data_IF_267365586825
#
_entry.id   IF_267365586825
#
_cell.length_a   1.000
_cell.length_b   1.000
_cell.length_c   1.000
_cell.angle_alpha   90.00
_cell.angle_beta   90.00
_cell.angle_gamma   90.00
#
_symmetry.space_group_name_H-M   'P 1'
#
loop_
_entity.id
_entity.type
_entity.pdbx_description
1 polymer ?
#
# COMPACT_ATOMS: atom_id res chain seq x y z
N UNK A 1 15.00 32.53 -34.53
CA UNK A 1 14.95 31.89 -33.71
C UNK A 1 13.91 30.54 -33.43
N UNK A 2 14.52 29.44 -32.78
CA UNK A 2 13.47 28.67 -32.61
C UNK A 2 12.76 28.67 -32.00
N UNK A 3 11.07 28.77 -31.66
CA UNK A 3 10.28 28.89 -31.01
C UNK A 3 9.78 27.82 -29.93
N UNK A 4 9.86 28.36 -28.52
CA UNK A 4 9.92 27.82 -27.73
C UNK A 4 8.94 26.92 -27.29
N UNK A 5 8.76 25.82 -26.84
CA UNK A 5 7.13 24.85 -26.72
C UNK A 5 7.14 25.65 -25.25
N UNK A 6 5.59 25.66 -24.65
CA UNK A 6 5.63 26.15 -23.43
C UNK A 6 4.90 24.88 -22.67
N UNK A 7 5.39 23.90 -21.83
CA UNK A 7 4.41 23.09 -21.21
C UNK A 7 4.39 23.03 -19.47
N UNK A 8 2.81 22.79 -19.80
CA UNK A 8 2.11 23.09 -17.78
C UNK A 8 2.00 21.52 -18.03
N UNK A 9 2.31 21.11 -16.62
CA UNK A 9 1.91 20.08 -15.90
C UNK A 9 0.96 20.48 -14.58
N UNK A 10 -0.08 19.19 -14.94
CA UNK A 10 -0.89 19.36 -14.16
C UNK A 10 -1.47 17.93 -13.49
N UNK A 11 -0.98 18.05 -12.28
CA UNK A 11 -1.63 16.35 -11.95
C UNK A 11 -2.88 16.93 -10.67
N UNK A 12 -3.92 16.21 -11.60
CA UNK A 12 -5.05 15.67 -10.16
C UNK A 12 -5.12 14.47 -9.82
N UNK A 13 -5.08 15.00 -8.44
CA UNK A 13 -5.00 14.30 -7.33
C UNK A 13 -6.34 14.19 -7.05
N UNK A 14 -6.95 12.50 -6.92
CA UNK A 14 -8.39 11.94 -6.19
C UNK A 14 -8.31 11.03 -5.80
N UNK A 15 -8.68 10.94 -4.37
CA UNK A 15 -9.33 9.58 -4.38
C UNK A 15 -10.70 9.62 -3.78
N UNK A 16 -12.33 9.15 -4.14
CA UNK A 16 -13.37 8.71 -3.59
C UNK A 16 -13.50 8.69 -1.99
N UNK A 17 -14.48 9.64 -1.20
CA UNK A 17 -14.70 9.68 0.23
C UNK A 17 -14.61 8.12 0.58
N UNK A 18 -13.54 6.97 1.05
CA UNK A 18 -13.97 6.24 1.75
C UNK A 18 -14.34 5.82 3.62
N UNK A 19 -14.59 7.40 3.87
CA UNK A 19 -14.94 7.31 5.32
C UNK A 19 -16.50 6.79 5.36
N UNK A 20 -16.54 6.23 6.26
CA UNK A 20 -17.96 5.56 6.67
C UNK A 20 -18.05 6.67 8.14
N UNK A 21 -19.23 7.16 8.26
CA UNK A 21 -19.35 8.22 9.24
C UNK A 21 -20.06 7.69 10.08
N UNK A 22 -20.77 6.81 10.01
CA UNK A 22 -21.12 6.17 10.96
C UNK A 22 -19.89 5.23 11.77
N UNK A 23 -18.94 4.72 12.09
CA UNK A 23 -18.39 4.11 12.55
C UNK A 23 -16.92 4.69 12.25
N UNK A 24 -16.66 5.61 12.07
CA UNK A 24 -15.50 6.75 11.57
C UNK A 24 -14.41 5.85 11.37
N UNK A 25 -14.23 4.94 9.90
CA UNK A 25 -13.30 3.94 10.05
C UNK A 25 -13.51 4.47 8.23
N UNK A 26 -12.24 3.68 7.63
CA UNK A 26 -12.09 3.55 6.03
C UNK A 26 -12.27 2.02 5.47
N UNK A 27 -13.22 2.46 4.67
CA UNK A 27 -13.50 0.83 3.38
C UNK A 27 -12.17 0.43 3.40
N UNK A 28 -11.59 1.20 2.64
CA UNK A 28 -10.54 0.72 1.56
C UNK A 28 -9.31 1.70 1.70
N UNK A 29 -7.80 0.79 1.65
CA UNK A 29 -6.88 1.63 2.46
C UNK A 29 -6.19 2.47 1.17
N UNK A 30 -6.59 2.54 -0.08
CA UNK A 30 -6.35 3.33 -1.07
C UNK A 30 -5.91 4.54 -0.66
N UNK A 31 -6.42 5.58 0.10
CA UNK A 31 -6.05 6.35 0.53
C UNK A 31 -4.22 6.61 1.10
N UNK A 32 -4.52 5.87 2.03
CA UNK A 32 -3.47 5.58 2.71
C UNK A 32 -2.12 4.84 1.96
N UNK A 33 -2.63 4.19 0.91
CA UNK A 33 -1.53 3.15 0.09
C UNK A 33 -1.06 3.89 -0.88
N UNK A 34 -1.50 4.46 -1.14
CA UNK A 34 -1.11 5.54 -2.65
C UNK A 34 -0.51 6.98 -2.14
N UNK A 35 -1.47 7.33 -0.61
CA UNK A 35 -0.48 8.35 -0.23
C UNK A 35 1.04 8.17 0.31
N UNK A 36 1.29 6.71 0.87
CA UNK A 36 2.93 6.52 0.81
C UNK A 36 3.72 6.03 -0.14
N UNK A 37 3.10 6.38 -1.87
CA UNK A 37 3.38 5.59 -2.71
C UNK A 37 3.05 7.07 -4.05
N UNK A 38 2.23 7.35 -4.49
CA UNK A 38 2.12 7.80 -5.80
C UNK A 38 2.39 9.39 -5.30
N UNK A 39 1.87 10.08 -4.28
CA UNK A 39 1.31 10.70 -3.90
C UNK A 39 2.93 11.30 -3.49
N UNK A 40 3.43 10.85 -2.49
CA UNK A 40 4.53 11.45 -1.82
C UNK A 40 5.50 10.80 -3.00
N UNK A 41 6.24 10.18 -4.17
CA UNK A 41 6.80 10.06 -4.62
C UNK A 41 6.96 11.37 -6.01
N UNK A 42 5.60 11.66 -5.97
CA UNK A 42 5.23 13.15 -6.84
C UNK A 42 6.18 14.28 -6.50
N UNK A 43 5.49 14.71 -4.89
CA UNK A 43 6.38 15.14 -3.86
C UNK A 43 7.80 15.51 -4.46
N UNK A 44 8.17 14.39 -4.04
CA UNK A 44 10.12 14.32 -4.02
C UNK A 44 10.35 14.58 -4.85
N UNK A 45 10.19 13.87 -6.36
CA UNK A 45 10.59 14.27 -7.49
C UNK A 45 10.71 15.47 -8.07
N UNK A 46 9.87 16.13 -7.74
CA UNK A 46 9.51 17.34 -7.97
C UNK A 46 10.92 18.24 -7.09
N UNK A 47 10.75 18.02 -5.64
CA UNK A 47 11.88 18.55 -4.80
C UNK A 47 13.42 18.57 -5.80
N UNK A 48 13.59 17.30 -6.41
CA UNK A 48 14.84 16.71 -6.79
C UNK A 48 15.20 17.96 -8.23
N UNK A 49 14.14 18.27 -8.87
CA UNK A 49 14.56 19.03 -10.13
C UNK A 49 13.92 19.90 -10.21
N UNK A 50 15.17 21.19 -9.80
CA UNK A 50 15.23 22.59 -9.66
C UNK A 50 14.65 23.47 -10.38
N UNK A 51 14.22 22.90 -11.40
CA UNK A 51 13.93 23.94 -12.56
C UNK A 51 12.32 23.78 -13.21
N UNK A 52 11.75 22.48 -12.13
CA UNK A 52 10.55 22.16 -12.29
C UNK A 52 8.94 22.73 -11.70
N UNK A 53 8.33 22.88 -12.93
CA UNK A 53 7.00 23.95 -12.58
C UNK A 53 5.52 22.77 -13.33
N UNK A 54 5.19 22.85 -11.78
CA UNK A 54 3.96 21.65 -11.85
C UNK A 54 2.85 22.27 -11.37
N UNK A 55 2.02 21.82 -11.26
CA UNK A 55 0.20 22.17 -10.64
C UNK A 55 0.33 21.34 -10.05
N UNK A 56 -0.13 20.70 -8.80
CA UNK A 56 -1.20 20.15 -8.55
C UNK A 56 -2.01 20.30 -7.82
N UNK A 57 -3.36 19.46 -7.96
CA UNK A 57 -4.89 20.02 -7.57
C UNK A 57 -5.62 18.69 -6.82
N UNK A 58 -5.25 18.83 -5.80
CA UNK A 58 -6.15 18.24 -4.70
C UNK A 58 -7.03 17.83 -4.22
N UNK A 59 -8.11 17.17 -4.61
CA UNK A 59 -9.76 17.24 -4.01
C UNK A 59 -9.99 17.23 -2.66
N UNK A 60 -10.28 17.92 -2.14
CA UNK A 60 -10.30 18.35 -0.99
C UNK A 60 -10.60 17.11 0.20
N UNK A 61 -11.72 16.11 -0.30
CA UNK A 61 -11.83 14.37 0.16
C UNK A 61 -10.40 13.64 0.27
N UNK A 62 -9.48 13.98 -0.26
CA UNK A 62 -8.22 13.48 -0.14
C UNK A 62 -7.46 13.90 0.38
N UNK A 63 -7.84 15.60 0.98
CA UNK A 63 -6.91 15.64 1.55
C UNK A 63 -7.40 15.88 3.58
N UNK A 64 -8.76 15.46 4.04
CA UNK A 64 -8.74 15.34 5.02
C UNK A 64 -8.41 13.82 4.81
N UNK A 65 -8.94 12.87 4.80
CA UNK A 65 -8.80 11.16 4.14
C UNK A 65 -6.86 11.19 5.03
N UNK A 66 -6.20 11.86 4.17
CA UNK A 66 -4.77 11.85 4.26
C UNK A 66 -4.04 12.69 5.68
N UNK A 67 -5.03 13.60 6.28
CA UNK A 67 -4.48 13.96 7.11
C UNK A 67 -5.48 13.38 8.63
N UNK A 68 -6.40 12.18 8.49
CA UNK A 68 -6.87 11.43 9.79
C UNK A 68 -5.50 10.25 9.90
N UNK A 69 -5.04 10.00 8.63
CA UNK A 69 -3.95 9.30 9.00
C UNK A 69 -3.06 9.62 9.11
N UNK A 70 -2.14 10.97 8.70
CA UNK A 70 -1.16 11.95 9.71
C UNK A 70 -1.57 11.30 11.07
N UNK A 71 -2.62 12.09 11.45
CA UNK A 71 -2.85 12.71 12.81
C UNK A 71 -3.22 11.39 13.66
N UNK A 72 -3.05 10.12 12.81
CA UNK A 72 -3.26 8.97 13.49
C UNK A 72 -4.45 8.15 13.91
N UNK A 73 -5.57 9.06 13.50
CA UNK A 73 -7.00 8.69 13.83
C UNK A 73 -7.40 7.83 12.65
N UNK A 74 -7.38 7.92 11.43
CA UNK A 74 -7.76 7.41 10.44
C UNK A 74 -7.17 5.77 10.60
N UNK A 75 -7.98 4.65 10.31
CA UNK A 75 -8.11 3.36 10.10
C UNK A 75 -9.06 2.71 8.89
N UNK A 76 -7.76 1.35 8.09
CA UNK A 76 -8.83 1.00 7.44
C UNK A 76 -8.79 -0.80 7.89
N UNK A 77 -9.86 -1.56 7.09
CA UNK A 77 -9.90 -2.69 7.46
C UNK A 77 -8.51 -3.61 7.49
N UNK A 78 -7.91 -3.06 6.45
CA UNK A 78 -6.53 -3.42 5.99
C UNK A 78 -5.60 -3.25 7.06
N UNK A 79 -5.43 -1.60 7.57
CA UNK A 79 -4.66 -1.50 8.27
C UNK A 79 -4.87 -2.31 9.75
N UNK A 80 -5.83 -2.49 10.20
CA UNK A 80 -6.35 -3.56 11.21
C UNK A 80 -6.06 -4.86 11.17
N UNK A 81 -5.88 -5.28 10.35
CA UNK A 81 -5.46 -6.78 10.24
C UNK A 81 -4.29 -6.63 9.67
N UNK A 82 -3.56 -5.78 9.05
CA UNK A 82 -2.23 -5.69 9.24
C UNK A 82 -0.84 -5.64 10.04
N UNK A 83 -2.08 -4.88 11.11
CA UNK A 83 -1.19 -4.38 13.06
C UNK A 83 -1.94 -5.85 13.86
N UNK A 84 -3.00 -6.83 13.49
CA UNK A 84 -3.20 -8.06 14.60
C UNK A 84 -1.96 -8.99 14.21
N UNK A 85 -1.50 -9.24 15.37
CA UNK A 85 -0.60 -10.84 15.41
C UNK A 85 -1.12 -11.88 14.85
N UNK A 86 -0.28 -12.81 13.52
CA UNK A 86 -1.26 -14.04 13.14
C UNK A 86 -2.10 -15.37 13.80
N UNK A 87 -1.86 -15.00 15.13
CA UNK A 87 -1.98 -16.54 16.11
C UNK A 87 -3.62 -15.40 16.41
N UNK A 88 -3.65 -14.44 16.68
CA UNK A 88 -4.80 -13.81 17.12
C UNK A 88 -5.59 -13.69 15.61
N UNK A 89 -5.40 -13.64 14.58
CA UNK A 89 -6.57 -14.07 13.35
C UNK A 89 -7.45 -14.60 13.55
N UNK A 90 -8.32 -14.81 13.40
CA UNK A 90 -9.98 -15.67 13.17
C UNK A 90 -9.84 -16.34 11.64
N UNK A 91 -10.72 -16.96 11.69
CA UNK A 91 -10.54 -17.86 10.36
C UNK A 91 -11.12 -17.40 9.20
N UNK A 92 -11.99 -16.21 9.64
CA UNK A 92 -12.75 -14.90 8.82
C UNK A 92 -11.69 -13.80 8.17
N UNK A 93 -11.00 -13.44 9.41
CA UNK A 93 -10.15 -12.23 9.41
C UNK A 93 -8.59 -12.98 8.39
N UNK A 94 -8.53 -14.10 8.58
CA UNK A 94 -7.42 -15.52 7.34
C UNK A 94 -7.47 -15.04 5.97
N UNK A 95 -9.33 -15.13 5.55
CA UNK A 95 -9.97 -15.24 4.59
C UNK A 95 -9.57 -14.15 4.06
N UNK A 96 -10.05 -12.74 4.68
CA UNK A 96 -9.64 -11.54 4.44
C UNK A 96 -8.24 -11.26 4.02
N UNK A 97 -7.84 -11.59 4.62
CA UNK A 97 -5.79 -11.77 4.15
C UNK A 97 -5.78 -11.90 2.83
N UNK A 98 -6.34 -13.45 2.57
CA UNK A 98 -6.15 -14.24 0.83
C UNK A 98 -6.73 -13.76 -0.17
N UNK A 99 -8.04 -13.01 0.61
CA UNK A 99 -8.83 -12.30 -0.20
C UNK A 99 -8.06 -11.30 -0.99
N UNK A 100 -7.43 -10.22 0.04
CA UNK A 100 -7.64 -8.90 -0.18
C UNK A 100 -5.97 -8.50 -0.47
N UNK A 101 -5.40 -8.77 0.46
CA UNK A 101 -3.24 -8.66 0.48
C UNK A 101 -2.80 -8.99 -0.44
N UNK A 102 -3.35 -9.09 -1.85
CA UNK A 102 -2.64 -9.69 -3.56
C UNK A 102 -3.52 -8.40 -4.28
N UNK A 103 -4.01 -7.45 -3.28
CA UNK A 103 -4.73 -6.41 -4.80
C UNK A 103 -3.18 -5.07 -4.74
N UNK A 104 -2.72 -5.71 -5.76
CA UNK A 104 -1.37 -4.96 -6.23
C UNK A 104 -0.92 -5.47 -7.33
N UNK A 105 -0.86 -5.12 -8.27
CA UNK A 105 -0.26 -5.15 -9.75
C UNK A 105 0.70 -6.29 -9.91
N UNK A 106 0.35 -7.95 -10.58
CA UNK A 106 1.45 -9.33 -10.12
C UNK A 106 2.51 -8.81 -10.34
N UNK A 107 3.09 -8.03 -12.03
CA UNK A 107 4.36 -8.25 -12.81
C UNK A 107 4.98 -6.47 -11.54
N UNK A 108 4.36 -6.15 -11.26
CA UNK A 108 5.36 -4.62 -10.77
C UNK A 108 5.41 -4.78 -9.34
N UNK A 109 4.77 -5.43 -8.89
CA UNK A 109 4.50 -5.51 -7.14
C UNK A 109 4.45 -6.63 -6.84
N UNK A 110 4.13 -7.74 -6.90
CA UNK A 110 4.18 -8.73 -5.94
C UNK A 110 5.32 -9.80 -6.92
N UNK A 111 5.42 -9.95 -8.30
CA UNK A 111 6.51 -10.97 -8.57
C UNK A 111 7.38 -10.57 -8.77
N UNK A 112 8.20 -8.94 -8.66
CA UNK A 112 9.67 -9.14 -8.33
C UNK A 112 10.08 -9.69 -6.78
N UNK A 113 9.12 -9.55 -6.14
CA UNK A 113 9.51 -9.83 -4.72
C UNK A 113 9.11 -11.48 -4.65
N UNK A 114 10.37 -12.66 -4.45
CA UNK A 114 10.35 -13.66 -4.28
C UNK A 114 9.21 -14.43 -3.60
N UNK A 115 9.46 -13.92 -1.84
CA UNK A 115 8.60 -14.58 -1.50
C UNK A 115 7.22 -13.83 -1.47
N UNK A 116 6.69 -13.14 -2.07
CA UNK A 116 5.63 -12.44 -1.80
C UNK A 116 4.83 -13.59 -3.27
N UNK A 117 5.60 -13.41 -4.20
CA UNK A 117 5.23 -14.26 -5.15
C UNK A 117 4.84 -15.82 -5.06
N UNK A 118 5.57 -16.33 -3.87
CA UNK A 118 5.55 -17.79 -3.71
C UNK A 118 4.29 -17.89 -2.77
N UNK A 119 3.88 -17.00 -1.99
CA UNK A 119 3.04 -16.81 -1.04
C UNK A 119 1.19 -16.15 -1.85
N UNK A 120 1.82 -15.66 -3.61
CA UNK A 120 0.50 -15.83 -4.14
C UNK A 120 0.37 -16.72 -4.65
N UNK A 121 1.23 -17.79 -5.23
CA UNK A 121 1.09 -19.18 -5.77
C UNK A 121 0.69 -19.92 -4.44
N UNK A 122 0.68 -19.96 -3.48
CA UNK A 122 0.35 -20.73 -2.55
C UNK A 122 -0.92 -20.54 -2.00
N UNK A 123 -1.56 -18.93 -2.14
CA UNK A 123 -2.89 -18.48 -2.54
C UNK A 123 -3.65 -19.04 -3.29
N UNK A 124 -3.47 -19.45 -4.66
CA UNK A 124 -4.39 -19.86 -6.02
C UNK A 124 -5.63 -18.86 -6.30
N UNK A 125 -6.14 -20.00 -6.31
CA UNK A 125 -7.79 -19.61 -7.01
C UNK A 125 -8.31 -17.70 -5.56
N UNK A 126 -8.24 -16.82 -6.07
CA UNK A 126 -8.92 -15.84 -5.17
C UNK A 126 -10.44 -16.04 -4.65
N UNK A 127 -11.21 -16.99 -5.12
CA UNK A 127 -12.67 -17.27 -4.69
C UNK A 127 -13.01 -18.43 -3.94
N UNK A 128 -11.43 -19.56 -3.80
CA UNK A 128 -11.63 -20.40 -3.29
C UNK A 128 -10.71 -20.45 -1.43
N UNK A 129 -9.81 -19.09 -1.22
CA UNK A 129 -9.27 -19.17 -0.67
C UNK A 129 -9.48 -19.79 1.16
N UNK A 130 -11.16 -19.71 1.12
CA UNK A 130 -11.44 -20.56 2.25
C UNK A 130 -11.21 -21.74 2.40
N UNK A 131 -10.60 -22.59 1.32
CA UNK A 131 -9.99 -23.76 1.63
C UNK A 131 -8.83 -24.24 2.09
N UNK A 132 -8.28 -23.08 1.43
CA UNK A 132 -6.77 -23.29 1.75
C UNK A 132 -5.92 -22.39 3.04
N UNK A 133 -6.91 -21.73 4.06
CA UNK A 133 -6.76 -21.33 5.31
C UNK A 133 -5.81 -22.07 6.52
N UNK A 134 -6.35 -23.23 6.49
CA UNK A 134 -5.58 -24.35 7.26
C UNK A 134 -4.21 -24.93 6.71
N UNK A 135 -3.74 -24.78 5.57
CA UNK A 135 -2.43 -24.91 4.98
C UNK A 135 -1.58 -23.78 5.16
N UNK A 136 -1.56 -22.70 5.77
CA UNK A 136 -1.04 -21.56 6.01
C UNK A 136 -0.79 -21.60 7.34
N UNK A 137 0.82 -21.00 7.51
CA UNK A 137 1.35 -20.81 9.25
C UNK A 137 0.63 -19.31 9.31
N UNK A 138 1.45 -19.20 10.49
CA UNK A 138 1.41 -18.13 11.41
C UNK A 138 2.74 -17.30 10.91
N UNK A 139 3.91 -17.58 10.03
CA UNK A 139 4.53 -17.13 9.37
C UNK A 139 4.25 -16.71 7.91
N UNK A 140 3.66 -17.48 7.28
CA UNK A 140 2.85 -16.96 5.88
C UNK A 140 2.02 -15.66 5.88
N UNK A 141 1.05 -15.67 7.12
CA UNK A 141 0.54 -14.90 7.13
C UNK A 141 1.03 -13.18 7.28
N UNK A 142 2.26 -13.46 8.71
CA UNK A 142 3.10 -12.51 8.98
C UNK A 142 3.58 -11.93 7.96
N UNK A 143 4.29 -12.82 6.85
CA UNK A 143 4.89 -12.13 5.71
C UNK A 143 4.03 -11.56 4.89
N UNK A 144 2.80 -11.86 4.52
CA UNK A 144 1.91 -11.61 3.86
C UNK A 144 1.31 -9.97 3.75
N UNK A 145 1.26 -10.16 5.44
CA UNK A 145 1.15 -9.03 5.81
C UNK A 145 2.20 -7.88 6.01
N UNK A 146 3.44 -8.18 6.01
CA UNK A 146 4.59 -7.28 5.89
C UNK A 146 4.86 -7.12 3.94
N UNK A 147 4.53 -8.20 3.20
CA UNK A 147 4.63 -7.82 1.80
C UNK A 147 3.42 -7.02 1.05
N UNK A 148 2.41 -6.94 1.34
CA UNK A 148 1.72 -6.16 1.03
C UNK A 148 2.05 -4.41 1.30
N UNK A 149 2.31 -4.37 2.52
CA UNK A 149 2.60 -2.87 3.24
C UNK A 149 3.67 -2.82 2.25
N UNK A 150 5.07 -3.41 2.05
CA UNK A 150 6.26 -2.72 1.57
C UNK A 150 6.12 -2.42 0.52
N UNK A 151 5.03 -3.30 -0.73
CA UNK A 151 5.33 -3.43 -1.79
C UNK A 151 4.36 -2.04 -2.22
N UNK A 152 3.88 -1.30 -1.50
CA UNK A 152 2.94 0.07 -1.84
C UNK A 152 4.18 1.12 -1.23
N UNK A 153 5.16 0.84 -0.68
CA UNK A 153 5.91 2.14 -1.15
C UNK A 153 6.30 2.70 -2.06
N UNK A 154 6.28 3.53 -1.87
CA UNK A 154 7.10 4.73 -3.26
C UNK A 154 8.64 4.31 -3.73
N UNK A 155 8.85 4.29 -5.05
CA UNK A 155 10.19 4.53 -5.32
C UNK A 155 11.31 5.20 -4.43
N UNK A 156 10.93 6.36 -4.18
CA UNK A 156 11.89 7.23 -3.51
C UNK A 156 12.16 6.72 -1.98
N UNK A 157 11.15 6.29 -1.54
CA UNK A 157 11.29 5.69 -0.07
C UNK A 157 12.07 4.56 -0.30
N UNK A 158 11.83 3.35 -1.08
CA UNK A 158 12.47 2.05 -1.13
C UNK A 158 14.12 2.78 -1.57
N UNK A 159 13.98 3.66 -2.24
CA UNK A 159 15.76 3.89 -2.44
C UNK A 159 16.36 4.26 -1.34
N UNK A 160 15.85 5.04 0.01
CA UNK A 160 16.50 5.92 0.61
C UNK A 160 16.46 5.99 2.20
N UNK A 161 14.91 4.96 2.47
CA UNK A 161 14.44 5.03 3.77
C UNK A 161 15.40 3.53 3.91
N UNK A 162 16.27 3.28 4.77
CA UNK A 162 17.73 2.13 5.68
C UNK A 162 16.25 1.05 6.25
N UNK A 163 15.33 1.40 6.89
CA UNK A 163 14.42 0.64 7.35
C UNK A 163 13.40 -0.48 6.46
N UNK A 164 13.32 0.37 5.51
CA UNK A 164 12.02 -0.15 4.27
C UNK A 164 13.07 -0.87 3.60
N UNK A 165 14.05 -0.65 3.10
CA UNK A 165 15.37 -1.24 2.65
C UNK A 165 16.14 -2.55 3.24
N UNK A 166 16.20 -2.32 4.48
CA UNK A 166 16.12 -3.67 5.55
C UNK A 166 15.28 -4.34 5.28
N UNK A 167 13.78 -4.12 5.76
CA UNK A 167 12.81 -5.31 5.54
C UNK A 167 13.19 -5.65 3.75
N UNK A 168 13.06 -4.77 2.87
CA UNK A 168 12.74 -5.29 1.65
C UNK A 168 14.04 -6.87 1.21
N UNK A 169 15.69 -6.51 1.83
CA UNK A 169 16.43 -7.31 1.91
C UNK A 169 16.16 -8.41 2.83
N UNK A 170 15.50 -8.43 3.83
CA UNK A 170 15.28 -9.64 4.27
C UNK A 170 14.57 -10.40 3.85
N UNK A 171 12.99 -9.70 3.21
CA UNK A 171 12.44 -10.32 2.10
C UNK A 171 11.38 -11.43 2.63
N UNK A 172 12.06 -12.16 3.82
CA UNK A 172 10.82 -13.37 4.53
C UNK A 172 10.99 -13.36 6.01
N UNK A 173 10.33 -14.48 6.65
CA UNK A 173 11.02 -14.93 8.01
C UNK A 173 10.29 -13.66 8.89
N UNK A 174 9.71 -12.36 9.01
CA UNK A 174 9.50 -11.52 9.44
C UNK A 174 9.01 -11.43 10.52
N UNK A 175 9.15 -10.84 11.92
CA UNK A 175 8.88 -11.22 12.98
C UNK A 175 8.03 -9.57 13.40
N UNK A 176 7.55 -10.08 14.29
CA UNK A 176 6.63 -8.95 15.38
C UNK A 176 7.63 -8.51 16.56
#
# INVERSE_FOLDING_TARGET
MARKLNIAFLWHMHQPCYKDLHTNRYHLPWVRLHGIKGYYDMGRIVEEVEAARVTFNFVPSLLEQLSDYADGIGTDIYLEHTLKHPSDLSREEKIFLLSNFFHAHPDHMIRPYPRYAELEAMRGDPYRVGERVDEWTNQDYLDLQVWFNLTWFGQTVKDRDEEIQGLIRKGRGYSA
#
